data_IF_007694565432
#
_entry.id   IF_007694565432
#
_cell.length_a   1.000
_cell.length_b   1.000
_cell.length_c   1.000
_cell.angle_alpha   90.00
_cell.angle_beta   90.00
_cell.angle_gamma   90.00
#
_symmetry.space_group_name_H-M   'P 1'
#
loop_
_entity.id
_entity.type
_entity.pdbx_description
1 polymer ?
#
# COMPACT_ATOMS: atom_id res chain seq x y z
N UNK A 1 -16.02 -14.82 -18.73
CA UNK A 1 -14.91 -14.43 -18.65
C UNK A 1 -13.97 -14.64 -17.32
N UNK A 2 -12.74 -15.74 -17.80
CA UNK A 2 -11.93 -16.56 -16.96
C UNK A 2 -11.46 -15.15 -15.99
N UNK A 3 -10.62 -15.37 -14.99
CA UNK A 3 -10.02 -14.65 -13.92
C UNK A 3 -8.35 -13.86 -14.82
N UNK A 4 -8.20 -14.70 -15.40
CA UNK A 4 -7.17 -14.63 -16.32
C UNK A 4 -7.28 -13.26 -17.54
N UNK A 5 -8.33 -13.15 -18.06
CA UNK A 5 -9.07 -12.46 -19.16
C UNK A 5 -9.23 -11.38 -18.17
N UNK A 6 -9.80 -11.26 -16.78
CA UNK A 6 -10.66 -9.95 -16.39
C UNK A 6 -8.88 -9.29 -15.66
N UNK A 7 -8.07 -10.04 -15.55
CA UNK A 7 -7.04 -8.96 -14.63
C UNK A 7 -6.29 -8.46 -15.92
N UNK A 8 -6.32 -9.01 -17.40
CA UNK A 8 -5.78 -8.58 -18.09
C UNK A 8 -6.76 -7.19 -19.02
N UNK A 9 -8.11 -7.31 -18.99
CA UNK A 9 -9.19 -6.48 -18.95
C UNK A 9 -8.53 -5.21 -17.98
N UNK A 10 -8.26 -5.59 -16.83
CA UNK A 10 -8.02 -4.18 -16.13
C UNK A 10 -6.56 -4.06 -15.86
N UNK A 11 -5.88 -4.29 -16.71
CA UNK A 11 -4.76 -3.77 -16.91
C UNK A 11 -3.32 -4.43 -16.00
N UNK A 12 -3.79 -5.51 -15.02
CA UNK A 12 -2.97 -5.68 -13.93
C UNK A 12 -1.96 -6.68 -14.29
N UNK A 13 -1.85 -6.82 -15.75
CA UNK A 13 -0.81 -8.21 -16.15
C UNK A 13 0.15 -7.24 -16.79
N UNK A 14 1.28 -7.50 -16.03
CA UNK A 14 2.85 -6.81 -16.79
C UNK A 14 3.62 -7.69 -17.40
N UNK A 15 4.25 -8.80 -16.93
CA UNK A 15 5.11 -9.65 -17.60
C UNK A 15 4.74 -10.94 -17.01
N UNK A 16 4.81 -12.30 -18.37
CA UNK A 16 4.61 -13.93 -17.76
C UNK A 16 5.86 -14.54 -17.99
N UNK A 17 5.64 -15.90 -17.68
CA UNK A 17 6.95 -16.73 -18.33
C UNK A 17 6.13 -17.29 -19.19
N UNK A 18 5.18 -17.75 -18.82
CA UNK A 18 4.14 -18.59 -19.97
C UNK A 18 2.95 -18.33 -19.86
N UNK A 19 2.50 -17.48 -21.06
CA UNK A 19 1.14 -16.80 -20.81
C UNK A 19 -0.07 -17.97 -20.97
N UNK A 20 -0.25 -19.27 -21.80
CA UNK A 20 -1.02 -20.65 -22.15
C UNK A 20 -0.98 -21.40 -20.76
N UNK A 21 0.04 -21.18 -19.73
CA UNK A 21 -0.13 -22.33 -18.51
C UNK A 21 -0.70 -21.98 -17.20
N UNK A 22 0.07 -20.05 -17.52
CA UNK A 22 -0.42 -19.51 -16.18
C UNK A 22 -1.77 -19.01 -16.40
N UNK A 23 -2.39 -18.91 -17.73
CA UNK A 23 -3.88 -19.18 -17.96
C UNK A 23 -5.05 -20.00 -17.77
N UNK A 24 -4.11 -21.14 -18.18
CA UNK A 24 -5.24 -22.78 -17.35
C UNK A 24 -4.94 -22.77 -16.11
N UNK A 25 -3.59 -22.63 -14.76
CA UNK A 25 -3.77 -22.55 -14.17
C UNK A 25 -4.88 -22.22 -13.63
N UNK A 26 -4.74 -20.06 -13.50
CA UNK A 26 -5.31 -19.73 -12.68
C UNK A 26 -6.71 -19.72 -12.93
N UNK A 27 -7.13 -19.90 -14.43
CA UNK A 27 -8.62 -20.09 -14.50
C UNK A 27 -9.53 -21.68 -13.88
N UNK A 28 -8.20 -22.13 -13.53
CA UNK A 28 -9.29 -23.59 -13.79
C UNK A 28 -8.79 -23.58 -12.09
N UNK A 29 -8.68 -22.48 -11.17
CA UNK A 29 -8.34 -22.80 -9.64
C UNK A 29 -7.12 -23.83 -9.19
N UNK A 30 -6.59 -23.80 -10.21
CA UNK A 30 -4.79 -25.14 -9.46
C UNK A 30 -4.02 -24.06 -9.38
N UNK A 31 -3.91 -22.90 -9.34
CA UNK A 31 -2.66 -21.97 -8.71
C UNK A 31 -2.50 -22.13 -7.09
N UNK A 32 -1.97 -22.73 -6.76
CA UNK A 32 -1.39 -22.19 -5.19
C UNK A 32 0.23 -21.49 -5.73
N UNK A 33 -0.41 -20.10 -5.25
CA UNK A 33 0.59 -19.11 -5.71
C UNK A 33 1.42 -18.32 -4.24
N UNK A 34 2.37 -17.67 -4.51
CA UNK A 34 2.45 -16.54 -3.38
C UNK A 34 3.09 -14.97 -3.74
N UNK A 35 2.78 -14.38 -2.84
CA UNK A 35 3.48 -13.05 -3.48
C UNK A 35 3.98 -12.53 -1.67
N UNK A 36 5.27 -12.49 -1.55
CA UNK A 36 6.28 -11.91 -0.69
C UNK A 36 5.97 -10.71 -0.25
N UNK A 37 6.25 -10.22 1.14
CA UNK A 37 5.82 -9.31 1.97
C UNK A 37 7.03 -8.91 3.05
N UNK A 38 8.13 -8.24 2.31
CA UNK A 38 9.22 -7.70 3.54
C UNK A 38 8.80 -6.67 4.62
N UNK A 39 8.56 -7.03 5.79
CA UNK A 39 8.01 -6.46 7.51
C UNK A 39 9.21 -5.35 7.71
N UNK A 40 8.78 -4.46 6.64
CA UNK A 40 9.53 -3.19 6.78
C UNK A 40 9.02 -1.91 8.01
N UNK A 41 7.68 -2.05 7.77
CA UNK A 41 7.19 -1.29 8.72
C UNK A 41 5.79 -1.79 9.42
N UNK A 42 5.21 -1.54 10.89
CA UNK A 42 4.12 -1.73 11.31
C UNK A 42 2.65 -1.58 10.79
N UNK A 43 2.48 -1.28 9.42
CA UNK A 43 1.77 -1.92 8.43
C UNK A 43 1.72 -1.28 7.13
N UNK A 44 0.96 -2.52 6.62
CA UNK A 44 0.70 -2.13 5.18
C UNK A 44 0.18 -0.65 4.64
N UNK A 45 0.42 -0.36 3.22
CA UNK A 45 0.06 0.92 2.41
C UNK A 45 -0.45 0.44 1.63
N UNK A 46 -0.88 1.68 0.48
CA UNK A 46 -1.82 1.78 -0.91
C UNK A 46 -0.12 0.88 -1.79
N UNK A 47 0.82 1.14 -1.64
CA UNK A 47 1.97 0.19 -2.46
C UNK A 47 1.75 -1.38 -2.40
N UNK A 48 1.23 -2.06 -1.49
CA UNK A 48 1.13 -3.23 -0.98
C UNK A 48 -0.85 -3.49 -1.30
N UNK A 49 -1.66 -2.50 -2.29
CA UNK A 49 -2.99 -2.46 -1.81
C UNK A 49 -3.24 -3.57 -3.20
N UNK A 50 -2.54 -3.23 -4.05
CA UNK A 50 -2.42 -4.17 -5.12
C UNK A 50 -2.22 -5.57 -5.40
N UNK A 51 -1.42 -5.30 -4.42
CA UNK A 51 -1.07 -7.39 -4.33
C UNK A 51 -2.12 -7.90 -3.65
N UNK A 52 -2.58 -6.91 -2.71
CA UNK A 52 -4.24 -7.58 -1.89
C UNK A 52 -5.01 -7.85 -2.25
N UNK A 53 -5.50 -6.95 -3.31
CA UNK A 53 -6.41 -6.96 -4.48
C UNK A 53 -6.52 -8.23 -5.72
N UNK A 54 -4.79 -8.39 -5.75
CA UNK A 54 -4.60 -9.22 -6.87
C UNK A 54 -4.94 -11.15 -6.00
N UNK A 55 -4.52 -10.86 -5.28
CA UNK A 55 -4.63 -12.31 -3.88
C UNK A 55 -6.00 -12.76 -3.51
N UNK A 56 -6.93 -11.53 -3.33
CA UNK A 56 -8.33 -11.91 -3.20
C UNK A 56 -9.52 -12.26 -4.12
N UNK A 57 -8.55 -11.46 -5.77
CA UNK A 57 -9.29 -11.98 -6.43
C UNK A 57 -9.19 -13.39 -6.76
N UNK A 58 -7.83 -14.03 -6.82
CA UNK A 58 -7.08 -15.40 -7.63
C UNK A 58 -8.23 -16.56 -6.82
N UNK A 59 -8.12 -15.83 -5.48
CA UNK A 59 -8.62 -16.37 -3.98
C UNK A 59 -10.12 -16.86 -4.56
N UNK A 60 -10.98 -15.53 -4.93
CA UNK A 60 -12.13 -15.42 -5.26
C UNK A 60 -12.43 -16.52 -6.63
N UNK A 61 -11.49 -16.93 -7.32
CA UNK A 61 -11.79 -17.27 -8.84
C UNK A 61 -11.23 -19.09 -8.06
N UNK A 62 -10.91 -19.50 -6.94
CA UNK A 62 -10.83 -20.71 -6.45
C UNK A 62 -9.41 -21.05 -6.49
N UNK A 63 -8.32 -19.85 -6.28
CA UNK A 63 -6.82 -20.00 -6.11
C UNK A 63 -6.56 -20.33 -4.76
N UNK A 64 -5.41 -20.68 -4.42
CA UNK A 64 -4.71 -20.58 -3.21
C UNK A 64 -3.79 -19.87 -2.95
N UNK A 65 -3.90 -18.99 -2.12
CA UNK A 65 -2.75 -17.65 -1.81
C UNK A 65 -1.95 -18.19 -0.63
N UNK A 66 -0.78 -17.86 -0.81
CA UNK A 66 0.17 -18.01 0.09
C UNK A 66 0.55 -16.59 0.55
N UNK A 67 0.34 -15.56 1.53
CA UNK A 67 1.22 -14.86 2.05
C UNK A 67 2.35 -14.84 2.73
N UNK A 68 3.17 -14.91 2.32
CA UNK A 68 4.73 -15.24 2.42
C UNK A 68 5.66 -13.93 3.22
N UNK A 69 5.32 -14.35 4.46
CA UNK A 69 5.79 -12.74 5.57
C UNK A 69 7.49 -12.78 5.11
N UNK A 70 8.40 -11.80 4.76
CA UNK A 70 9.12 -11.77 5.05
C UNK A 70 10.17 -11.50 6.08
N UNK A 71 10.38 -12.35 7.25
CA UNK A 71 11.14 -12.20 8.54
C UNK A 71 12.17 -12.56 8.25
N UNK A 72 13.08 -13.31 7.69
CA UNK A 72 14.26 -13.71 7.03
C UNK A 72 14.82 -12.96 5.80
N UNK A 73 13.82 -12.57 4.88
CA UNK A 73 14.68 -12.00 3.87
C UNK A 73 14.37 -10.44 4.42
N UNK A 74 13.29 -9.77 5.31
CA UNK A 74 13.40 -8.07 5.70
C UNK A 74 14.92 -8.09 6.67
N UNK A 75 15.61 -9.27 7.06
CA UNK A 75 16.89 -8.95 7.96
C UNK A 75 17.94 -8.32 6.60
N UNK A 76 18.05 -9.13 5.32
CA UNK A 76 18.71 -8.95 4.36
C UNK A 76 18.69 -6.94 3.56
N UNK A 77 16.75 -7.00 3.36
CA UNK A 77 16.30 -5.96 2.72
C UNK A 77 16.85 -6.01 0.90
N UNK A 78 15.62 -5.84 0.47
CA UNK A 78 15.61 -6.04 -0.99
C UNK A 78 15.93 -4.85 -1.97
N UNK A 79 17.24 -4.97 -2.47
CA UNK A 79 17.99 -3.90 -3.85
C UNK A 79 16.82 -3.57 -4.34
N UNK A 80 15.91 -4.54 -4.99
CA UNK A 80 15.15 -4.21 -6.19
C UNK A 80 14.24 -2.35 -5.94
N UNK A 81 14.21 -1.49 -7.28
CA UNK A 81 13.83 -0.30 -7.10
C UNK A 81 14.45 0.76 -6.55
N UNK A 82 15.56 0.85 -5.38
CA UNK A 82 15.84 1.38 -4.44
C UNK A 82 17.49 1.94 -4.58
N UNK A 83 18.05 3.09 -4.42
CA UNK A 83 19.29 3.74 -4.52
C UNK A 83 19.70 3.56 -3.15
N UNK A 84 19.75 3.24 -2.13
CA UNK A 84 19.92 3.08 -1.03
C UNK A 84 19.59 2.03 0.14
N UNK A 85 20.52 1.74 0.58
CA UNK A 85 20.44 0.40 1.53
C UNK A 85 19.30 0.15 2.42
N UNK A 86 18.54 -0.58 2.78
CA UNK A 86 17.57 -0.53 3.95
C UNK A 86 18.21 -0.67 5.19
N UNK A 87 17.20 0.29 6.39
CA UNK A 87 17.53 0.58 7.85
C UNK A 87 17.13 -0.84 7.94
N UNK A 88 18.60 -1.72 8.99
CA UNK A 88 18.45 -3.05 9.53
C UNK A 88 17.29 -3.17 10.43
N UNK A 89 16.65 -3.55 10.92
CA UNK A 89 15.53 -3.72 11.62
C UNK A 89 16.04 -5.08 13.00
N UNK A 90 15.39 -4.82 13.69
CA UNK A 90 15.91 -5.72 14.98
C UNK A 90 14.44 -7.38 15.06
N UNK A 91 15.02 -8.39 15.05
CA UNK A 91 14.15 -9.14 15.16
C UNK A 91 12.70 -9.15 15.73
N UNK A 92 12.82 -8.41 16.72
CA UNK A 92 11.49 -7.78 17.73
C UNK A 92 11.09 -6.83 16.78
N UNK A 93 11.11 -6.04 16.38
CA UNK A 93 10.97 -5.13 15.56
C UNK A 93 9.90 -6.03 14.16
N UNK A 94 10.89 -6.59 13.58
CA UNK A 94 10.26 -7.69 12.22
C UNK A 94 9.08 -8.58 12.81
N UNK A 95 9.20 -9.52 13.71
CA UNK A 95 7.96 -9.83 14.40
C UNK A 95 6.80 -9.45 14.61
N UNK A 96 7.07 -8.03 15.35
CA UNK A 96 5.87 -6.81 15.39
C UNK A 96 5.25 -6.48 14.60
N UNK A 97 6.32 -6.34 13.74
CA UNK A 97 5.28 -5.38 11.90
C UNK A 97 4.71 -7.20 11.57
N UNK A 98 5.38 -8.37 11.31
CA UNK A 98 4.36 -9.46 10.73
C UNK A 98 3.34 -9.16 11.28
N UNK A 99 2.95 -9.78 12.92
CA UNK A 99 1.62 -9.46 13.32
C UNK A 99 0.67 -8.21 12.99
N UNK A 100 1.23 -7.10 12.84
CA UNK A 100 0.33 -6.56 12.16
C UNK A 100 -0.21 -6.30 10.92
N UNK A 101 0.55 -6.77 10.16
CA UNK A 101 0.42 -7.28 8.51
C UNK A 101 -0.70 -8.36 8.38
N UNK A 102 -0.40 -9.61 9.49
CA UNK A 102 -1.71 -10.04 9.53
C UNK A 102 -3.06 -10.13 9.44
N UNK A 103 -2.97 -9.07 10.92
CA UNK A 103 -3.96 -8.19 11.11
C UNK A 103 -4.64 -7.68 10.06
N UNK A 104 -3.77 -7.17 9.18
CA UNK A 104 -4.34 -5.97 7.81
C UNK A 104 -5.02 -6.97 6.67
N UNK A 105 -3.58 -8.12 6.52
CA UNK A 105 -4.33 -9.06 5.59
C UNK A 105 -5.72 -9.64 5.16
N UNK A 106 -6.05 -10.22 6.86
CA UNK A 106 -7.38 -11.32 7.03
C UNK A 106 -8.61 -10.44 6.79
N UNK A 107 -8.26 -8.66 6.36
CA UNK A 107 -9.57 -8.17 5.81
C UNK A 107 -9.92 -8.60 4.61
N UNK A 108 -8.51 -8.50 3.26
CA UNK A 108 -8.55 -9.30 2.06
C UNK A 108 -8.97 -10.22 1.73
N UNK A 109 -7.91 -11.60 2.28
CA UNK A 109 -7.93 -12.81 1.93
C UNK A 109 -8.61 -13.59 3.34
N UNK A 110 -9.22 -14.79 2.81
CA UNK A 110 -9.45 -15.71 3.99
C UNK A 110 -8.43 -16.67 3.87
N UNK A 111 -8.32 -16.78 5.44
CA UNK A 111 -7.17 -17.81 5.87
C UNK A 111 -7.96 -18.81 6.43
N UNK A 112 -7.18 -19.97 6.47
CA UNK A 112 -7.71 -21.59 7.05
C UNK A 112 -7.36 -22.77 5.55
N UNK A 113 -8.28 -24.03 6.52
CA UNK A 113 -7.68 -25.32 5.90
C UNK A 113 -8.05 -25.09 4.27
N UNK A 114 -7.62 -25.22 3.29
CA UNK A 114 -8.32 -25.25 2.10
C UNK A 114 -8.41 -23.52 1.17
N UNK A 115 -7.77 -22.96 2.06
CA UNK A 115 -7.89 -21.25 1.45
C UNK A 115 -6.80 -20.52 1.66
N UNK A 116 -6.35 -19.36 2.16
CA UNK A 116 -5.39 -19.22 2.30
C UNK A 116 -3.88 -19.82 3.34
N UNK A 117 -2.90 -19.62 2.83
CA UNK A 117 -2.10 -20.21 4.28
C UNK A 117 -1.08 -18.70 4.22
N UNK A 118 -0.29 -18.56 5.18
CA UNK A 118 0.39 -17.30 6.24
C UNK A 118 1.52 -18.63 6.31
N UNK A 119 2.95 -17.93 5.91
CA UNK A 119 4.15 -18.56 5.96
C UNK A 119 4.76 -17.55 6.13
N UNK A 120 5.93 -17.74 7.22
CA UNK A 120 7.28 -16.94 7.23
C UNK A 120 8.74 -17.06 6.80
N UNK A 121 9.35 -16.64 5.89
CA UNK A 121 10.28 -17.23 5.62
C UNK A 121 12.05 -17.22 6.67
N UNK A 122 11.62 -17.06 7.68
CA UNK A 122 12.15 -16.69 8.78
C UNK A 122 12.51 -18.14 9.04
N UNK A 123 10.89 -19.11 9.54
CA UNK A 123 11.15 -20.61 9.56
C UNK A 123 12.17 -21.32 8.73
N UNK A 124 12.48 -20.95 8.01
CA UNK A 124 13.58 -21.93 7.03
C UNK A 124 14.92 -21.23 6.92
N UNK A 125 14.80 -20.09 6.46
CA UNK A 125 16.11 -18.66 6.17
C UNK A 125 17.10 -18.83 7.29
N UNK A 126 16.43 -19.02 8.57
CA UNK A 126 17.44 -18.34 9.63
C UNK A 126 18.04 -20.34 10.11
N UNK A 127 17.83 -21.43 9.29
CA UNK A 127 18.31 -22.57 9.96
C UNK A 127 19.57 -22.91 8.77
N UNK A 128 19.18 -22.35 7.53
CA UNK A 128 19.63 -23.33 6.63
C UNK A 128 21.19 -23.15 6.48
N UNK A 129 21.86 -24.12 6.46
CA UNK A 129 23.67 -24.20 6.59
C UNK A 129 24.48 -23.45 5.35
N UNK A 130 25.03 -22.74 5.88
CA UNK A 130 25.60 -21.40 4.88
C UNK A 130 26.47 -22.21 3.67
N UNK A 131 27.27 -23.18 3.95
CA UNK A 131 27.51 -24.37 3.17
C UNK A 131 27.32 -25.02 2.34
N UNK A 132 25.71 -25.41 2.79
CA UNK A 132 24.84 -26.13 1.94
C UNK A 132 24.11 -25.55 1.36
N UNK A 133 23.88 -24.55 1.17
CA UNK A 133 23.08 -23.35 0.17
C UNK A 133 24.00 -23.03 -0.68
N UNK A 134 25.17 -22.69 -0.13
CA UNK A 134 26.07 -22.27 -1.67
C UNK A 134 26.33 -23.21 -2.19
N UNK A 135 26.60 -24.49 -2.35
CA UNK A 135 26.80 -26.13 -2.55
C UNK A 135 25.93 -26.64 -3.73
N UNK A 136 24.35 -26.21 -2.72
CA UNK A 136 23.20 -26.55 -3.65
C UNK A 136 22.80 -25.70 -4.38
N UNK A 137 22.32 -24.82 -3.73
CA UNK A 137 21.39 -23.48 -4.44
C UNK A 137 22.42 -22.60 -4.99
N UNK A 138 23.81 -22.26 -4.67
CA UNK A 138 24.35 -20.80 -5.02
C UNK A 138 24.95 -21.77 -6.53
N UNK A 139 25.43 -23.28 -6.46
CA UNK A 139 26.18 -23.35 -8.00
C UNK A 139 25.08 -23.26 -8.81
N UNK A 140 23.56 -23.27 -8.77
CA UNK A 140 22.27 -22.94 -9.74
C UNK A 140 22.28 -21.57 -10.16
N UNK A 141 23.44 -20.57 -9.62
CA UNK A 141 23.36 -18.90 -10.14
C UNK A 141 24.88 -18.85 -10.54
N UNK A 142 24.21 -17.73 -11.38
CA UNK A 142 25.71 -17.28 -12.21
C UNK A 142 25.60 -15.97 -11.92
N UNK A 143 26.51 -15.01 -11.23
CA UNK A 143 27.19 -14.13 -10.83
C UNK A 143 27.46 -13.21 -11.86
N UNK A 144 27.83 -13.44 -13.46
CA UNK A 144 27.95 -12.72 -14.54
C UNK A 144 26.29 -12.49 -14.63
N UNK A 145 25.28 -13.24 -15.00
CA UNK A 145 23.79 -13.24 -15.11
C UNK A 145 23.52 -12.58 -14.00
N UNK A 146 23.76 -12.54 -12.48
CA UNK A 146 22.86 -11.95 -11.82
C UNK A 146 23.48 -10.48 -11.60
N UNK A 147 24.67 -10.11 -12.03
CA UNK A 147 25.22 -9.02 -12.27
C UNK A 147 24.21 -8.12 -13.26
N UNK A 148 23.58 -8.62 -14.47
CA UNK A 148 23.22 -7.92 -15.56
C UNK A 148 21.18 -8.07 -15.25
N UNK A 149 21.11 -8.27 -14.08
CA UNK A 149 19.57 -8.30 -13.59
C UNK A 149 19.59 -7.13 -13.02
N UNK A 150 17.74 -6.59 -13.24
CA UNK A 150 17.25 -4.66 -13.73
C UNK A 150 17.26 -4.53 -12.07
N UNK A 151 17.19 -5.71 -11.31
CA UNK A 151 17.11 -5.55 -9.75
C UNK A 151 18.40 -4.82 -8.90
N UNK A 152 19.58 -5.08 -9.66
CA UNK A 152 21.18 -4.47 -9.28
C UNK A 152 20.83 -3.24 -9.68
N UNK A 153 20.85 -3.00 -11.07
CA UNK A 153 21.14 -1.81 -11.84
C UNK A 153 21.23 -0.28 -11.31
N UNK A 154 20.37 -0.14 -10.39
CA UNK A 154 20.35 1.49 -9.49
C UNK A 154 21.25 1.38 -8.28
N UNK A 155 21.41 -0.06 -7.79
CA UNK A 155 22.39 -0.35 -6.73
C UNK A 155 23.88 -0.22 -7.02
N UNK A 156 24.37 -0.70 -8.21
CA UNK A 156 25.74 -0.64 -8.80
C UNK A 156 26.24 0.49 -8.80
N UNK A 157 25.37 1.52 -9.24
CA UNK A 157 26.25 2.65 -9.23
C UNK A 157 26.80 3.75 -8.42
N UNK A 158 25.42 3.09 -6.73
CA UNK A 158 25.98 3.76 -5.42
C UNK A 158 26.70 2.50 -4.57
N UNK A 159 26.84 1.62 -4.80
CA UNK A 159 27.74 0.14 -4.59
C UNK A 159 26.90 -0.83 -3.96
N UNK A 160 26.46 -2.36 -4.69
CA UNK A 160 25.67 -3.24 -4.06
C UNK A 160 26.70 -3.91 -3.01
N UNK A 161 26.40 -4.29 -1.66
CA UNK A 161 26.79 -5.20 -1.22
C UNK A 161 26.57 -6.27 -1.23
N UNK A 162 27.64 -6.99 -0.65
CA UNK A 162 27.22 -8.57 -0.56
C UNK A 162 26.06 -9.10 -0.06
N UNK A 163 25.22 -8.34 1.44
CA UNK A 163 24.14 -8.82 1.44
C UNK A 163 23.17 -8.48 0.97
N UNK A 164 22.88 -7.83 0.17
CA UNK A 164 22.03 -7.15 -1.19
C UNK A 164 22.33 -7.80 -2.25
N UNK A 165 22.97 -8.43 -2.40
CA UNK A 165 23.35 -9.27 -4.17
C UNK A 165 22.81 -10.46 -3.55
N UNK A 166 22.44 -11.33 -2.05
CA UNK A 166 22.25 -12.71 -1.79
C UNK A 166 20.42 -12.20 -1.59
N UNK A 167 20.33 -11.44 -1.48
CA UNK A 167 18.72 -11.18 -1.71
C UNK A 167 17.87 -11.82 -2.62
N UNK A 168 18.33 -12.00 -3.89
CA UNK A 168 17.38 -12.60 -5.14
C UNK A 168 18.10 -14.39 -4.81
N UNK A 169 19.02 -14.67 -4.32
CA UNK A 169 19.10 -16.49 -4.43
C UNK A 169 18.54 -16.35 -2.96
N UNK A 170 17.64 -15.87 -2.02
CA UNK A 170 16.62 -16.29 -0.67
C UNK A 170 15.69 -16.03 -1.46
N UNK A 171 15.43 -14.93 -2.10
CA UNK A 171 13.14 -14.80 -2.72
C UNK A 171 13.34 -16.01 -3.69
N UNK A 172 14.54 -17.03 -4.23
CA UNK A 172 14.42 -18.23 -4.94
C UNK A 172 14.34 -19.15 -4.00
N UNK A 173 15.26 -19.48 -3.39
CA UNK A 173 15.01 -20.23 -2.34
C UNK A 173 13.64 -20.40 -1.39
N UNK A 174 12.94 -19.82 -1.31
CA UNK A 174 11.96 -19.36 -0.77
C UNK A 174 10.48 -19.84 -1.63
N UNK A 175 10.65 -20.04 -3.07
CA UNK A 175 9.79 -20.25 -4.05
C UNK A 175 10.23 -22.16 -4.26
N UNK A 176 11.40 -22.22 -4.43
CA UNK A 176 11.91 -23.83 -4.38
C UNK A 176 11.09 -24.13 -2.96
N UNK A 177 11.55 -23.68 -1.84
CA UNK A 177 11.35 -24.29 -0.54
C UNK A 177 9.58 -24.67 -0.66
N UNK A 178 8.76 -23.55 -1.00
CA UNK A 178 7.28 -23.83 -1.01
C UNK A 178 6.70 -24.80 -1.86
N UNK A 179 7.56 -24.76 -3.09
CA UNK A 179 7.38 -25.68 -4.41
C UNK A 179 7.10 -27.11 -4.06
N UNK A 180 8.20 -27.11 -3.37
CA UNK A 180 8.24 -28.83 -2.52
C UNK A 180 7.47 -28.82 -1.30
N UNK A 181 7.09 -28.08 -0.26
CA UNK A 181 6.29 -28.52 0.68
C UNK A 181 5.09 -28.15 1.13
N UNK A 182 4.71 -27.10 -0.03
CA UNK A 182 2.98 -26.49 0.00
C UNK A 182 2.38 -26.96 -1.38
N UNK A 183 3.63 -27.49 -2.58
CA UNK A 183 3.05 -27.17 -4.15
C UNK A 183 2.99 -25.73 -4.26
N UNK A 184 3.25 -25.09 -4.10
CA UNK A 184 3.26 -23.40 -4.55
C UNK A 184 4.00 -23.37 -5.83
N UNK A 185 2.96 -23.31 -7.27
CA UNK A 185 3.53 -23.56 -8.38
C UNK A 185 3.81 -22.17 -9.28
N UNK A 186 2.87 -21.00 -8.61
CA UNK A 186 3.13 -19.91 -8.83
C UNK A 186 3.74 -18.82 -8.44
N UNK A 187 4.48 -17.60 -8.39
CA UNK A 187 4.74 -16.56 -8.11
C UNK A 187 4.20 -15.49 -8.35
N UNK A 188 3.58 -14.47 -7.73
CA UNK A 188 3.22 -13.08 -8.01
C UNK A 188 3.98 -12.12 -7.35
N UNK A 189 3.95 -11.11 -7.90
CA UNK A 189 4.87 -9.39 -7.80
C UNK A 189 4.92 -8.44 -8.39
N UNK A 190 5.31 -7.41 -7.97
CA UNK A 190 5.28 -6.22 -9.09
C UNK A 190 6.20 -6.68 -9.85
N UNK A 191 6.33 -5.37 -11.15
CA UNK A 191 7.23 -5.53 -11.98
C UNK A 191 8.95 -5.37 -11.74
N UNK A 192 8.66 -4.43 -10.85
CA UNK A 192 10.25 -4.63 -9.97
C UNK A 192 10.76 -5.82 -9.31
N UNK A 193 10.18 -6.76 -9.35
CA UNK A 193 10.27 -8.02 -8.62
C UNK A 193 10.73 -9.05 -9.59
N UNK A 194 10.82 -8.98 -11.12
CA UNK A 194 10.64 -9.42 -12.20
C UNK A 194 12.03 -10.90 -12.08
N UNK A 195 12.93 -9.96 -12.48
CA UNK A 195 14.64 -10.88 -12.43
C UNK A 195 14.68 -11.89 -11.49
N UNK A 196 13.80 -11.34 -9.80
CA UNK A 196 14.01 -12.16 -8.41
C UNK A 196 13.15 -13.34 -8.68
N UNK A 197 12.27 -13.05 -9.62
CA UNK A 197 10.92 -14.14 -9.62
C UNK A 197 11.54 -15.21 -10.66
N UNK A 198 12.28 -14.69 -11.63
CA UNK A 198 12.90 -15.93 -12.75
C UNK A 198 14.09 -16.43 -12.09
N UNK A 199 14.87 -16.10 -10.82
CA UNK A 199 15.51 -16.61 -10.13
C UNK A 199 15.29 -17.93 -9.28
N UNK A 200 13.43 -17.96 -9.00
CA UNK A 200 13.32 -18.84 -8.51
C UNK A 200 12.32 -20.05 -9.39
N UNK A 201 12.06 -19.40 -10.70
CA UNK A 201 11.48 -20.51 -11.66
C UNK A 201 12.52 -21.32 -12.19
N UNK A 202 13.65 -20.82 -12.13
CA UNK A 202 15.07 -21.39 -12.99
C UNK A 202 15.57 -22.36 -12.15
N UNK A 203 15.79 -21.70 -10.34
CA UNK A 203 16.20 -22.99 -9.50
C UNK A 203 15.07 -23.87 -9.50
N UNK A 204 13.91 -24.26 -9.24
CA UNK A 204 12.95 -25.26 -9.13
C UNK A 204 13.38 -26.25 -10.96
N UNK A 205 13.38 -25.51 -11.74
CA UNK A 205 13.87 -26.29 -13.21
C UNK A 205 15.16 -26.96 -13.08
N UNK A 206 16.12 -26.06 -12.62
CA UNK A 206 17.07 -27.10 -12.48
C UNK A 206 17.49 -27.70 -11.61
N UNK A 207 16.97 -27.82 -10.12
CA UNK A 207 16.94 -28.89 -9.15
C UNK A 207 16.05 -30.39 -9.08
N UNK A 208 14.70 -29.70 -9.81
CA UNK A 208 13.65 -30.90 -9.77
C UNK A 208 13.14 -31.30 -10.86
N UNK A 209 13.74 -30.48 -12.46
CA UNK A 209 13.41 -30.74 -13.44
C UNK A 209 11.83 -30.81 -13.86
N UNK A 210 11.06 -29.51 -12.98
CA UNK A 210 9.59 -29.39 -13.35
C UNK A 210 9.48 -27.86 -13.39
N UNK A 211 7.98 -27.29 -13.59
CA UNK A 211 8.06 -25.98 -14.41
C UNK A 211 7.33 -25.51 -13.30
N UNK A 212 7.63 -23.87 -12.83
CA UNK A 212 6.91 -23.18 -12.07
C UNK A 212 6.78 -22.01 -12.78
N UNK A 213 5.44 -21.09 -12.53
CA UNK A 213 5.61 -20.23 -13.43
C UNK A 213 5.60 -18.58 -12.48
N UNK A 214 5.96 -17.39 -13.09
CA UNK A 214 6.09 -16.01 -12.61
C UNK A 214 4.51 -15.50 -13.32
N UNK A 215 4.31 -14.38 -12.67
CA UNK A 215 3.27 -13.20 -13.46
C UNK A 215 3.89 -11.93 -12.82
N UNK A 216 4.09 -10.74 -12.66
CA UNK A 216 4.25 -9.69 -12.54
C UNK A 216 2.73 -8.85 -12.68
N UNK A 217 2.55 -7.92 -11.79
CA UNK A 217 1.50 -6.89 -11.94
C UNK A 217 2.43 -5.48 -12.07
N UNK A 218 1.54 -4.57 -12.55
CA UNK A 218 1.66 -3.53 -13.05
C UNK A 218 1.65 -2.63 -11.98
N UNK A 219 2.70 -1.92 -12.28
CA UNK A 219 3.22 -0.81 -10.80
C UNK A 219 2.27 0.27 -10.53
N UNK A 220 1.26 0.54 -9.92
CA UNK A 220 0.51 1.71 -9.57
C UNK A 220 1.33 3.36 -9.68
N UNK A 221 1.07 3.55 -10.97
CA UNK A 221 1.93 4.68 -10.68
C UNK A 221 0.81 5.86 -10.92
N UNK A 222 1.45 7.13 -11.14
CA UNK A 222 0.17 8.39 -11.45
C UNK A 222 0.85 8.99 -12.70
N UNK A 223 -0.21 9.44 -13.38
CA UNK A 223 -0.01 10.36 -15.11
C UNK A 223 1.80 10.75 -15.05
N UNK A 224 2.13 11.17 -14.18
CA UNK A 224 3.00 11.48 -13.91
C UNK A 224 4.36 10.88 -13.26
N UNK A 225 4.09 9.01 -13.67
CA UNK A 225 5.23 8.16 -13.66
C UNK A 225 5.67 8.18 -12.16
N UNK A 226 4.95 8.47 -11.20
CA UNK A 226 5.04 8.55 -10.05
C UNK A 226 4.42 7.40 -8.77
N UNK A 227 5.05 7.05 -8.27
CA UNK A 227 4.46 5.63 -7.26
C UNK A 227 3.65 6.35 -6.64
N UNK A 228 1.98 6.04 -6.90
CA UNK A 228 1.03 6.01 -5.29
C UNK A 228 1.31 5.37 -4.29
N UNK A 229 0.13 6.13 -3.08
CA UNK A 229 0.48 5.89 -1.96
C UNK A 229 1.59 6.48 -1.28
N UNK A 230 2.10 7.80 -1.65
CA UNK A 230 2.93 8.08 -1.14
C UNK A 230 2.51 10.18 -0.76
N UNK A 231 2.51 10.89 0.19
CA UNK A 231 2.46 12.03 0.04
C UNK A 231 3.75 12.59 0.76
N UNK A 232 3.60 14.08 0.63
CA UNK A 232 4.37 14.88 1.36
C UNK A 232 4.36 14.61 2.70
N UNK A 233 3.40 14.04 3.57
CA UNK A 233 3.40 13.76 5.00
C UNK A 233 3.85 11.88 5.37
N UNK A 234 4.26 11.53 3.76
CA UNK A 234 4.55 10.01 3.63
C UNK A 234 3.77 9.13 3.56
N UNK A 235 3.87 8.33 3.93
CA UNK A 235 3.12 6.81 2.89
C UNK A 235 1.56 7.04 3.64
N UNK A 236 0.75 6.57 3.05
CA UNK A 236 -0.94 5.94 2.78
C UNK A 236 -0.77 4.68 3.57
N UNK A 237 -1.39 4.63 4.90
CA UNK A 237 -1.41 3.76 5.48
C UNK A 237 -2.85 2.85 5.27
N UNK A 238 -2.64 1.41 5.92
CA UNK A 238 -4.12 0.63 5.80
C UNK A 238 -4.71 0.43 7.37
N UNK A 239 -3.83 0.77 7.95
CA UNK A 239 -3.83 0.91 9.56
C UNK A 239 -4.84 2.48 9.99
N UNK A 240 -5.92 1.95 10.49
CA UNK A 240 -6.50 3.19 10.49
C UNK A 240 -6.38 4.10 11.64
N UNK A 241 -5.12 3.44 12.47
CA UNK A 241 -4.73 4.63 13.65
C UNK A 241 -3.40 5.60 13.15
N UNK A 242 -2.90 4.98 12.09
CA UNK A 242 -1.45 6.39 11.25
C UNK A 242 -2.27 6.94 10.20
N UNK A 243 -2.88 6.59 9.26
CA UNK A 243 -4.18 6.93 8.12
C UNK A 243 -5.71 6.67 8.58
N UNK A 244 -6.63 7.91 8.70
CA UNK A 244 -7.84 7.44 9.29
C UNK A 244 -8.44 7.25 8.01
N UNK A 245 -9.95 6.54 8.33
CA UNK A 245 -10.85 6.12 7.43
C UNK A 245 -10.91 7.53 6.84
N UNK A 246 -11.14 8.45 6.79
CA UNK A 246 -11.33 10.49 5.93
C UNK A 246 -10.07 10.16 5.47
N UNK A 247 -9.27 10.05 6.16
CA UNK A 247 -7.43 10.84 5.11
C UNK A 247 -7.63 9.70 4.26
N UNK A 248 -8.00 8.34 4.31
CA UNK A 248 -7.80 7.23 3.37
C UNK A 248 -8.87 7.50 2.33
N UNK A 249 -10.43 8.06 2.49
CA UNK A 249 -11.04 8.08 1.26
C UNK A 249 -10.60 10.44 0.79
N UNK A 250 -10.21 10.68 1.28
CA UNK A 250 -9.83 11.78 0.69
C UNK A 250 -9.05 11.52 -0.35
N UNK A 251 -7.35 10.74 0.67
CA UNK A 251 -6.36 10.88 -0.34
C UNK A 251 -6.92 10.40 -1.93
N UNK A 252 -7.98 9.09 -2.71
CA UNK A 252 -8.77 8.47 -3.35
C UNK A 252 -9.62 9.65 -3.80
N UNK A 253 -10.31 10.64 -3.37
CA UNK A 253 -10.84 11.38 -3.82
C UNK A 253 -10.68 12.81 -4.32
N UNK A 254 -9.29 12.58 -4.28
CA UNK A 254 -8.36 13.48 -4.66
C UNK A 254 -7.20 13.33 -5.51
N UNK A 255 -7.30 12.07 -5.98
CA UNK A 255 -6.43 11.26 -7.09
C UNK A 255 -7.01 12.45 -8.80
N UNK A 256 -6.04 12.51 -9.28
CA UNK A 256 -6.15 13.49 -10.64
C UNK A 256 -7.23 12.61 -11.54
N UNK A 257 -7.64 13.40 -12.36
CA UNK A 257 -8.77 13.59 -13.37
C UNK A 257 -8.15 12.00 -14.52
N UNK A 258 -6.92 12.28 -14.50
CA UNK A 258 -5.87 11.40 -15.63
C UNK A 258 -6.24 10.37 -15.19
N UNK A 259 -6.21 9.93 -13.81
CA UNK A 259 -5.75 8.68 -12.87
C UNK A 259 -6.70 7.79 -11.92
N UNK A 260 -7.90 8.43 -12.25
CA UNK A 260 -9.28 7.90 -11.25
C UNK A 260 -9.84 7.12 -12.18
N UNK A 261 -10.52 7.01 -13.39
CA UNK A 261 -10.67 5.99 -14.18
C UNK A 261 -9.78 4.78 -14.12
N UNK A 262 -8.56 4.56 -14.33
CA UNK A 262 -7.38 3.52 -14.19
C UNK A 262 -7.57 2.83 -13.09
N UNK A 263 -7.34 3.84 -11.90
CA UNK A 263 -7.64 3.59 -10.40
C UNK A 263 -8.38 2.39 -10.18
N UNK A 264 -10.23 2.97 -10.97
CA UNK A 264 -11.14 2.06 -10.70
C UNK A 264 -11.11 0.78 -10.94
N UNK A 265 -10.05 0.64 -12.46
CA UNK A 265 -10.24 -0.21 -13.37
C UNK A 265 -9.50 -1.59 -12.86
N UNK A 266 -8.19 -0.99 -12.29
CA UNK A 266 -7.50 -1.92 -11.25
C UNK A 266 -7.40 -2.25 -9.72
N UNK A 267 -8.50 -1.20 -9.04
CA UNK A 267 -8.29 -1.40 -7.50
C UNK A 267 -9.62 -2.02 -7.12
N UNK A 268 -10.73 -1.61 -7.92
CA UNK A 268 -12.26 -1.89 -7.57
C UNK A 268 -12.63 -3.02 -8.27
N UNK A 269 -13.23 -3.56 -7.17
CA UNK A 269 -14.10 -5.02 -7.62
C UNK A 269 -15.36 -4.62 -7.92
N UNK A 270 -15.80 -3.75 -8.95
CA UNK A 270 -16.75 -3.26 -9.71
C UNK A 270 -16.53 -4.18 -10.75
N UNK A 271 -18.37 -4.32 -11.57
CA UNK A 271 -18.04 -4.98 -12.66
C UNK A 271 -17.48 -4.28 -13.72
N UNK A 272 -16.80 -5.23 -14.89
CA UNK A 272 -15.80 -4.59 -15.94
C UNK A 272 -16.84 -3.85 -17.34
N UNK A 273 -18.36 -4.46 -17.08
CA UNK A 273 -19.34 -3.55 -17.91
C UNK A 273 -19.72 -2.40 -17.32
N UNK A 274 -19.86 -2.27 -15.74
CA UNK A 274 -19.79 -0.66 -14.93
C UNK A 274 -18.50 -0.10 -14.77
N UNK A 275 -17.31 -0.19 -15.46
CA UNK A 275 -16.41 0.29 -15.48
C UNK A 275 -15.95 0.75 -16.83
N UNK A 276 -16.47 0.11 -17.53
CA UNK A 276 -16.54 0.07 -19.15
C UNK A 276 -17.21 1.54 -19.44
N UNK A 277 -18.61 1.50 -19.19
CA UNK A 277 -19.79 3.00 -18.89
C UNK A 277 -18.70 4.29 -18.31
N UNK A 278 -17.97 3.92 -17.26
CA UNK A 278 -17.78 5.15 -17.11
C UNK A 278 -16.37 5.76 -17.79
N UNK A 279 -16.03 4.99 -19.09
CA UNK A 279 -14.22 5.75 -19.75
C UNK A 279 -14.62 6.50 -20.14
N UNK A 280 -15.97 7.14 -21.09
CA UNK A 280 -16.77 8.43 -22.09
C UNK A 280 -16.81 9.52 -20.64
N UNK A 281 -16.70 9.48 -19.18
CA UNK A 281 -16.86 10.75 -18.46
C UNK A 281 -15.72 11.49 -18.55
N UNK A 282 -16.16 12.75 -18.73
CA UNK A 282 -15.58 13.92 -18.76
C UNK A 282 -15.86 14.68 -17.20
N UNK A 283 -14.91 15.83 -17.16
CA UNK A 283 -15.40 16.56 -16.67
C UNK A 283 -15.70 16.77 -15.28
N UNK A 284 -17.08 17.43 -14.62
CA UNK A 284 -17.91 17.33 -13.59
C UNK A 284 -18.00 15.47 -13.22
N UNK A 285 -18.72 14.55 -14.42
CA UNK A 285 -18.71 13.06 -14.23
C UNK A 285 -17.36 12.44 -13.46
N UNK A 286 -15.83 13.15 -13.53
CA UNK A 286 -15.00 12.56 -12.92
C UNK A 286 -15.16 12.61 -11.65
N UNK A 287 -15.60 13.80 -11.02
CA UNK A 287 -16.12 14.12 -9.38
C UNK A 287 -16.91 12.97 -9.30
N UNK A 288 -18.40 12.09 -10.02
CA UNK A 288 -18.08 10.98 -9.23
C UNK A 288 -17.68 9.66 -9.31
N UNK A 289 -16.90 9.67 -10.32
CA UNK A 289 -15.74 8.66 -10.32
C UNK A 289 -15.11 8.53 -9.10
N UNK A 290 -14.59 9.62 -8.99
CA UNK A 290 -13.53 9.81 -7.36
C UNK A 290 -14.25 9.11 -6.28
N UNK A 291 -15.69 9.97 -6.39
CA UNK A 291 -16.28 9.69 -5.18
C UNK A 291 -16.62 7.97 -5.07
N UNK A 292 -16.59 7.49 -6.17
CA UNK A 292 -17.05 6.02 -6.41
C UNK A 292 -15.77 5.44 -5.76
N UNK A 293 -14.28 5.67 -6.57
CA UNK A 293 -12.83 4.61 -6.32
C UNK A 293 -12.84 5.31 -4.50
N UNK A 294 -13.25 6.41 -4.22
CA UNK A 294 -12.86 6.57 -2.33
C UNK A 294 -13.60 5.64 -1.64
N UNK A 295 -14.92 5.69 -2.10
CA UNK A 295 -16.12 4.62 -1.08
C UNK A 295 -15.83 3.21 -1.31
N UNK A 296 -15.23 2.84 -2.59
CA UNK A 296 -15.50 1.70 -2.77
C UNK A 296 -13.98 0.88 -2.53
N UNK A 297 -12.64 1.66 -2.03
CA UNK A 297 -11.61 1.75 -1.63
C UNK A 297 -11.65 1.38 0.20
N UNK A 298 -12.14 2.58 0.31
CA UNK A 298 -12.20 2.58 1.91
C UNK A 298 -13.31 2.02 2.45
N UNK A 299 -14.41 0.93 1.55
CA UNK A 299 -15.23 0.05 2.29
C UNK A 299 -14.40 -0.92 2.05
N UNK A 300 -13.33 -1.04 1.41
CA UNK A 300 -12.84 -2.56 0.84
C UNK A 300 -11.50 -2.65 2.25
N UNK A 301 -11.22 -1.43 2.36
CA UNK A 301 -10.06 -1.73 3.61
C UNK A 301 -10.24 -1.44 4.99
N UNK A 302 -11.72 -0.57 5.15
CA UNK A 302 -11.97 0.16 6.37
C UNK A 302 -13.79 -0.67 7.41
N UNK A 303 -14.05 -1.09 5.70
CA UNK A 303 -15.59 -1.12 6.22
C UNK A 303 -16.50 -0.54 5.58
N UNK A 304 -17.78 -0.97 5.41
CA UNK A 304 -19.14 0.14 4.84
C UNK A 304 -19.19 0.65 5.40
N UNK A 305 -19.50 0.88 7.04
CA UNK A 305 -19.95 2.19 7.99
C UNK A 305 -18.94 2.85 7.55
N UNK A 306 -17.02 2.40 8.10
CA UNK A 306 -16.35 3.79 7.75
C UNK A 306 -16.34 4.34 6.64
N UNK A 307 -17.00 3.70 5.30
CA UNK A 307 -16.88 4.37 4.12
C UNK A 307 -17.75 5.56 3.93
N UNK A 308 -19.32 5.07 4.15
CA UNK A 308 -20.45 5.91 4.64
C UNK A 308 -20.02 7.35 5.76
N UNK A 309 -19.88 7.10 6.77
CA UNK A 309 -18.68 8.30 7.46
C UNK A 309 -17.95 8.92 6.39
N UNK A 310 -17.01 8.55 6.08
CA UNK A 310 -15.81 9.52 5.60
C UNK A 310 -16.26 9.93 4.26
N UNK A 311 -17.50 9.32 3.35
CA UNK A 311 -18.57 9.58 2.27
C UNK A 311 -19.20 10.71 2.93
N UNK A 312 -19.94 10.82 4.06
CA UNK A 312 -20.78 12.06 4.45
C UNK A 312 -20.11 12.81 4.45
N UNK A 313 -18.64 12.95 5.65
CA UNK A 313 -17.91 14.29 6.30
C UNK A 313 -17.53 14.73 5.04
N UNK A 314 -16.88 13.87 4.05
CA UNK A 314 -16.69 14.46 2.82
C UNK A 314 -17.48 15.83 1.93
N UNK A 315 -19.18 15.04 1.94
CA UNK A 315 -19.90 15.82 1.28
C UNK A 315 -20.44 17.38 2.31
N UNK A 316 -19.93 16.83 3.35
CA UNK A 316 -20.82 18.35 4.34
C UNK A 316 -19.77 18.90 4.23
N UNK A 317 -18.27 18.41 3.84
CA UNK A 317 -17.45 19.85 3.70
C UNK A 317 -17.55 20.54 2.24
N UNK A 318 -18.16 20.15 1.24
CA UNK A 318 -18.40 20.55 0.04
C UNK A 318 -19.43 21.04 -0.21
N UNK A 319 -20.95 20.82 0.52
CA UNK A 319 -21.98 21.29 0.21
C UNK A 319 -22.67 22.24 1.41
N UNK A 320 -21.75 22.14 2.08
CA UNK A 320 -22.39 23.52 3.04
C UNK A 320 -23.90 22.92 4.44
N UNK A 321 -24.10 21.72 3.99
CA UNK A 321 -25.12 21.30 4.62
C UNK A 321 -24.87 20.06 5.64
N UNK A 322 -23.67 19.61 6.14
CA UNK A 322 -23.32 18.42 6.72
C UNK A 322 -22.45 18.20 8.15
N UNK A 323 -23.00 17.22 8.97
CA UNK A 323 -21.71 17.20 10.44
C UNK A 323 -20.18 16.92 9.79
N UNK A 324 -19.84 17.69 10.81
CA UNK A 324 -18.33 17.46 10.78
C UNK A 324 -17.72 16.28 11.73
N UNK A 325 -18.86 15.75 12.26
CA UNK A 325 -18.28 14.54 13.42
C UNK A 325 -17.57 13.09 13.25
N UNK A 326 -17.71 13.31 11.68
CA UNK A 326 -16.75 12.25 10.98
C UNK A 326 -15.50 12.31 10.70
N UNK A 327 -14.83 13.97 10.53
CA UNK A 327 -13.77 14.59 10.49
C UNK A 327 -12.77 13.97 11.35
N UNK A 328 -11.08 13.97 11.24
CA UNK A 328 -10.19 13.83 12.14
C UNK A 328 -10.62 15.14 13.47
N UNK A 329 -10.23 14.62 14.35
CA UNK A 329 -10.65 15.95 15.41
C UNK A 329 -9.35 15.81 16.15
N UNK A 330 -9.53 17.27 16.89
CA UNK A 330 -8.85 16.85 18.12
C UNK A 330 -9.72 17.66 19.36
N UNK A 331 -9.70 17.36 20.82
CA UNK A 331 -10.21 17.42 21.35
C UNK A 331 -9.24 18.72 22.12
N UNK A 332 -9.19 19.95 22.46
CA UNK A 332 -8.42 20.96 23.13
C UNK A 332 -8.46 20.92 24.05
N UNK A 333 -7.98 21.00 25.52
CA UNK A 333 -7.84 20.98 26.71
C UNK A 333 -7.97 22.65 26.81
N UNK A 334 -9.01 23.20 27.85
CA UNK A 334 -8.58 24.72 28.14
C UNK A 334 -7.52 25.15 28.72
N UNK A 335 -6.74 24.26 28.83
CA UNK A 335 -5.31 24.71 29.35
C UNK A 335 -4.41 25.67 28.31
N UNK A 336 -4.75 25.28 27.15
CA UNK A 336 -3.97 25.53 25.86
C UNK A 336 -5.15 26.84 25.49
N UNK A 337 -6.05 27.47 26.17
CA UNK A 337 -6.44 28.52 26.16
C UNK A 337 -5.86 29.69 26.66
N UNK A 338 -5.21 31.17 26.59
CA UNK A 338 -4.59 31.79 27.08
C UNK A 338 -5.80 33.11 27.02
N UNK A 339 -6.34 33.40 28.30
CA UNK A 339 -7.39 34.36 28.33
C UNK A 339 -8.58 34.19 27.38
N UNK A 340 -8.94 33.05 27.14
CA UNK A 340 -9.91 32.35 26.42
C UNK A 340 -9.50 32.21 24.97
N UNK A 341 -8.53 32.68 25.03
CA UNK A 341 -8.13 32.53 23.14
C UNK A 341 -6.90 31.61 22.58
N UNK A 342 -6.80 31.22 21.94
CA UNK A 342 -5.92 30.17 21.10
C UNK A 342 -4.92 30.80 19.79
N UNK A 343 -3.93 30.81 19.58
CA UNK A 343 -3.39 31.68 18.50
C UNK A 343 -3.07 30.32 17.22
N UNK A 344 -3.66 30.80 16.55
CA UNK A 344 -3.21 30.33 15.04
C UNK A 344 -2.43 29.36 15.07
N UNK A 345 -1.29 29.27 15.60
CA UNK A 345 0.03 28.78 15.70
C UNK A 345 0.07 27.80 16.46
N UNK A 346 -0.66 27.58 17.40
CA UNK A 346 -0.51 26.95 18.39
C UNK A 346 -1.77 25.76 18.21
N UNK A 347 -2.89 26.30 17.51
CA UNK A 347 -4.08 25.84 17.31
C UNK A 347 -3.54 24.86 16.54
N UNK A 348 -2.79 24.70 15.30
CA UNK A 348 -1.61 24.28 14.29
C UNK A 348 -1.09 23.29 14.96
N UNK A 349 -0.55 23.15 15.64
CA UNK A 349 0.11 22.49 16.77
C UNK A 349 -0.22 21.33 17.54
N UNK A 350 -1.22 21.98 18.02
CA UNK A 350 -2.18 21.19 19.05
C UNK A 350 -2.87 20.02 18.33
N UNK A 351 -3.64 20.70 17.34
CA UNK A 351 -4.03 19.65 16.19
C UNK A 351 -3.36 18.45 15.89
N UNK A 352 -1.99 18.72 15.57
CA UNK A 352 -0.72 17.84 14.65
C UNK A 352 -0.62 18.43 13.58
N UNK A 353 -1.30 18.97 12.96
CA UNK A 353 -1.43 19.75 11.69
C UNK A 353 0.19 19.67 11.28
N UNK A 354 0.94 20.61 11.97
CA UNK A 354 1.87 20.81 12.11
C UNK A 354 3.04 20.29 13.11
N UNK A 355 4.38 20.01 12.44
CA UNK A 355 4.75 19.08 13.16
C UNK A 355 5.92 20.22 14.17
N UNK A 356 5.78 21.60 14.09
CA UNK A 356 6.41 22.67 14.92
C UNK A 356 6.01 24.10 14.33
N UNK A 357 5.76 25.05 15.48
CA UNK A 357 5.75 26.22 15.66
C UNK A 357 6.32 26.83 13.89
N UNK A 358 7.47 26.80 13.84
CA UNK A 358 8.30 27.42 12.31
C UNK A 358 7.51 26.42 11.29
N UNK A 359 6.68 25.37 11.14
CA UNK A 359 6.53 25.16 9.94
C UNK A 359 4.99 25.61 10.00
N UNK A 360 3.79 25.84 10.93
CA UNK A 360 2.90 26.53 11.51
C UNK A 360 2.85 28.22 10.75
N UNK A 361 3.78 29.02 10.76
CA UNK A 361 4.16 30.02 10.65
C UNK A 361 3.98 30.20 9.06
N UNK A 362 5.10 29.08 8.40
CA UNK A 362 5.56 29.67 7.06
C UNK A 362 3.91 29.03 6.74
N UNK A 363 3.51 27.79 6.92
CA UNK A 363 2.29 27.69 6.43
C UNK A 363 1.42 29.00 5.96
N UNK A 364 1.06 29.51 7.42
CA UNK A 364 0.15 30.66 7.12
C UNK A 364 0.25 31.59 6.62
N UNK A 365 1.77 31.96 6.43
CA UNK A 365 2.16 33.29 5.47
C UNK A 365 2.06 33.31 4.30
N UNK A 366 2.38 31.38 3.69
CA UNK A 366 1.80 31.13 2.09
C UNK A 366 -0.06 31.40 1.94
N UNK A 367 -0.77 31.42 3.30
CA UNK A 367 -1.65 31.25 3.07
C UNK A 367 -2.69 29.96 2.82
N UNK A 368 -1.79 29.10 3.55
CA UNK A 368 -2.41 27.52 3.54
C UNK A 368 -3.16 27.32 4.42
N UNK A 369 -3.64 28.36 5.42
CA UNK A 369 -4.44 27.61 6.23
C UNK A 369 -6.00 28.92 6.04
N UNK A 370 -6.80 28.12 6.76
CA UNK A 370 -8.18 28.67 6.80
C UNK A 370 -8.79 28.15 8.27
N UNK A 371 -9.61 28.29 8.78
CA UNK A 371 -10.67 28.11 9.50
C UNK A 371 -12.13 28.50 9.24
N UNK A 372 -13.38 27.36 9.48
CA UNK A 372 -14.15 27.53 8.70
C UNK A 372 -14.75 28.57 7.69
N UNK A 373 -13.70 28.03 6.47
CA UNK A 373 -13.95 28.53 5.77
C UNK A 373 -12.91 29.92 5.20
N UNK A 374 -12.84 30.82 6.71
CA UNK A 374 -12.52 31.81 6.76
C UNK A 374 -10.56 32.24 6.86
N UNK A 375 -9.79 32.62 5.65
CA UNK A 375 -8.48 32.37 5.52
C UNK A 375 -7.65 33.28 6.53
N UNK A 376 -6.74 32.37 7.42
CA UNK A 376 -6.00 32.92 8.02
C UNK A 376 -4.79 33.61 7.69
N UNK A 377 -5.27 35.25 8.20
CA UNK A 377 -4.48 36.16 6.96
C UNK A 377 -3.00 36.16 7.74
N UNK A 378 -2.75 36.30 9.10
CA UNK A 378 -1.72 36.64 9.68
C UNK A 378 -1.12 35.68 10.51
N UNK A 379 -0.13 35.61 11.25
CA UNK A 379 0.22 34.85 12.24
C UNK A 379 -0.48 35.27 13.96
N UNK A 380 -0.72 36.39 13.83
CA UNK A 380 -1.05 36.62 14.72
C UNK A 380 -2.72 36.76 15.54
N UNK A 381 -2.75 35.92 14.54
CA UNK A 381 -4.41 35.30 14.38
C UNK A 381 -4.96 34.38 15.74
N UNK A 382 -5.66 34.99 16.73
CA UNK A 382 -6.48 34.18 17.76
C UNK A 382 -7.82 33.90 17.79
N UNK A 383 -7.78 32.92 17.78
CA UNK A 383 -9.86 32.32 18.03
C UNK A 383 -10.15 32.27 19.45
N UNK A 384 -11.28 32.70 19.71
CA UNK A 384 -12.06 32.49 20.99
C UNK A 384 -12.16 31.03 21.26
N UNK A 385 -12.04 30.75 22.50
CA UNK A 385 -12.47 29.48 22.82
C UNK A 385 -14.08 28.93 22.99
N UNK A 386 -15.03 30.02 23.01
CA UNK A 386 -17.02 30.03 22.41
C UNK A 386 -16.64 29.59 21.34
N UNK A 387 -15.77 29.86 20.22
CA UNK A 387 -15.82 29.11 18.92
C UNK A 387 -15.54 27.52 18.93
N UNK A 388 -14.85 26.88 19.90
CA UNK A 388 -14.66 25.74 19.62
C UNK A 388 -15.75 24.77 20.62
N UNK A 389 -16.47 25.56 21.09
CA UNK A 389 -17.90 24.44 21.96
C UNK A 389 -18.80 23.67 20.74
N UNK A 390 -19.58 22.76 20.76
CA UNK A 390 -20.31 22.16 20.45
C UNK A 390 -19.47 21.24 19.22
N UNK A 391 -20.00 21.68 18.06
CA UNK A 391 -19.67 21.20 16.94
C UNK A 391 -17.93 21.47 16.49
N UNK A 392 -17.33 22.41 17.24
CA UNK A 392 -15.78 22.96 17.39
C UNK A 392 -15.69 23.76 16.15
N UNK A 393 -14.69 23.66 15.32
CA UNK A 393 -14.15 24.71 13.98
C UNK A 393 -13.44 23.66 13.36
N UNK A 394 -13.78 23.77 12.09
CA UNK A 394 -12.71 22.76 11.10
C UNK A 394 -11.85 23.90 10.27
N UNK A 395 -10.48 23.03 10.55
CA UNK A 395 -9.17 23.81 10.29
C UNK A 395 -8.94 23.11 8.94
N UNK A 396 -8.42 24.17 7.93
CA UNK A 396 -8.39 23.69 6.46
C UNK A 396 -6.64 23.75 6.43
N UNK A 397 -5.77 22.74 5.99
CA UNK A 397 -4.51 23.07 5.53
C UNK A 397 -4.40 22.80 4.66
N UNK A 398 -3.61 23.74 3.83
CA UNK A 398 -3.93 23.44 2.36
C UNK A 398 -4.74 23.10 1.27
N UNK A 399 -5.05 22.48 0.32
CA UNK A 399 -6.35 22.09 -0.37
C UNK A 399 -6.95 21.13 -0.08
N UNK A 400 -6.42 20.26 0.59
CA UNK A 400 -6.90 18.73 1.10
C UNK A 400 -6.95 18.13 2.07
N UNK A 401 -6.26 18.66 3.03
CA UNK A 401 -6.55 18.38 4.58
C UNK A 401 -7.35 19.46 5.46
N UNK A 402 -8.13 18.65 5.94
CA UNK A 402 -9.25 19.28 6.73
C UNK A 402 -9.22 18.40 8.32
N UNK A 403 -9.53 18.93 9.09
CA UNK A 403 -9.62 18.26 10.67
C UNK A 403 -10.32 19.40 11.53
N UNK A 404 -11.04 18.51 12.51
CA UNK A 404 -11.65 19.67 13.15
C UNK A 404 -11.59 19.49 14.60
N UNK A 405 -11.35 20.69 15.12
CA UNK A 405 -11.05 21.14 16.43
C UNK A 405 -12.56 21.78 18.24
N UNK A 406 -12.17 21.04 19.33
CA UNK A 406 -13.45 21.13 19.32
C UNK A 406 -12.87 21.44 21.32
N UNK A 407 -14.15 22.29 21.88
CA UNK A 407 -13.45 21.56 23.26
C UNK A 407 -14.70 20.71 23.96
N UNK A 408 -14.56 20.21 25.27
CA UNK A 408 -15.46 19.59 26.01
C UNK A 408 -16.47 20.58 26.24
#
# INVERSE_FOLDING_TARGET
>A
MGIYEELKARGLIAQVTDEEQIRELVNNGKATFYIGFDCTADSLHVGHFMALCLMKRLQMAGNKPIALIGGGTTMIGDPSGRNDMRKMLTKEDIDHNAECFKRQMERFIEFGEGKAMMLNNADWLMNLNYIELLREVGACFSVNNMLRAKCYEQRMEKGLSFLEFNYMIMQSYDFYHMFQTVGCNMQFGGDDQWSNMLGGTELIRRKLGKDAHAMTITLLLNSEGKKMGKTASGAVWLDPNKTTPFDFYQYWRNVGDADVLKCIRMLTFLPLEQIDAMDAWEGSQLNKAKEILAYELTKLVHGEEEANKAQEAARALFGGSGSSENMPATQLPEARFTDGKIGAIELLVACGLCASNGEARRLIQQGGVAVNDQKVASIDVTFDQAQFAGDGVVIKKGKKVFHRAYTA
#
